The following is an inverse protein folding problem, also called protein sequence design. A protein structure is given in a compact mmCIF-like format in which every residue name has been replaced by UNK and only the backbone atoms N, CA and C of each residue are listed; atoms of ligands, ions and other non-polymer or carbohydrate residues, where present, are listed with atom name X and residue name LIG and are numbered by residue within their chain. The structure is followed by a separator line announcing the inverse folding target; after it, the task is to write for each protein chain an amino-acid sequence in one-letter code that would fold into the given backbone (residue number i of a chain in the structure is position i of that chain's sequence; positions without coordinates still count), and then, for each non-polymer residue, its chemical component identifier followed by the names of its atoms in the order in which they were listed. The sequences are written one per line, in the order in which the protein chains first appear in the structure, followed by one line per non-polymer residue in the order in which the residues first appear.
data_IF_598989774429
#
_entry.id   IF_598989774429
#
_cell.length_a   1.000
_cell.length_b   1.000
_cell.length_c   1.000
_cell.angle_alpha   90.00
_cell.angle_beta   90.00
_cell.angle_gamma   90.00
#
_symmetry.space_group_name_H-M   'P 1'
#
loop_
_entity.id
_entity.type
_entity.pdbx_description
1 polymer ?
#
# COMPACT_ATOMS: atom_id res chain seq x y z
N UNK A 1 -12.19 2.59 -19.72
CA UNK A 1 -11.20 1.98 -18.80
C UNK A 1 -10.33 2.70 -17.99
N UNK A 2 -10.91 3.09 -17.06
CA UNK A 2 -9.94 3.81 -16.29
C UNK A 2 -8.87 3.56 -15.31
N UNK A 3 -7.35 4.16 -15.83
CA UNK A 3 -6.11 3.74 -15.59
C UNK A 3 -5.65 4.00 -14.25
N UNK A 4 -5.60 2.94 -13.56
CA UNK A 4 -5.10 2.91 -12.39
C UNK A 4 -3.76 2.06 -11.79
N UNK A 5 -2.97 2.73 -10.73
CA UNK A 5 -1.59 1.88 -10.56
C UNK A 5 -1.82 1.19 -9.33
N UNK A 6 -1.58 0.05 -8.90
CA UNK A 6 -1.38 -1.02 -8.12
C UNK A 6 0.06 -1.51 -7.45
N UNK A 7 -0.06 -1.22 -6.27
CA UNK A 7 0.77 -1.30 -5.20
C UNK A 7 0.72 -2.71 -4.78
N UNK A 8 1.84 -3.37 -4.18
CA UNK A 8 1.85 -4.97 -3.53
C UNK A 8 3.08 -4.67 -2.89
N UNK A 9 3.32 -4.42 -1.09
CA UNK A 9 3.80 -4.92 -0.51
C UNK A 9 4.05 -6.10 0.04
N UNK A 10 5.48 -6.80 -0.18
CA UNK A 10 5.33 -8.27 0.91
C UNK A 10 6.79 -7.93 2.25
N UNK A 11 6.24 -8.43 3.65
CA UNK A 11 7.15 -8.68 4.29
C UNK A 11 6.99 -9.83 4.95
N UNK A 12 8.55 -10.05 5.34
CA UNK A 12 8.93 -11.06 6.12
C UNK A 12 9.46 -10.80 7.44
N UNK A 13 9.28 -11.40 8.36
CA UNK A 13 9.98 -11.55 9.62
C UNK A 13 10.33 -13.14 10.64
N UNK A 14 11.20 -13.19 11.15
CA UNK A 14 10.84 -13.97 12.24
C UNK A 14 10.79 -13.61 13.48
N UNK A 15 9.62 -13.08 14.15
CA UNK A 15 9.14 -12.96 15.28
C UNK A 15 7.59 -13.66 15.72
N UNK A 16 7.32 -13.57 16.78
CA UNK A 16 6.37 -14.31 17.47
C UNK A 16 5.27 -13.61 16.59
N UNK A 17 4.70 -12.64 16.13
CA UNK A 17 4.00 -11.52 15.76
C UNK A 17 3.89 -11.59 14.55
N UNK A 18 2.82 -11.36 13.63
CA UNK A 18 2.74 -11.51 12.36
C UNK A 18 3.20 -9.79 12.23
N UNK A 19 3.22 -9.73 10.64
CA UNK A 19 4.00 -8.26 10.42
C UNK A 19 2.71 -7.51 9.03
N UNK A 20 1.42 -7.74 9.15
CA UNK A 20 0.17 -7.40 8.16
C UNK A 20 0.14 -5.90 8.14
N UNK A 21 0.74 -5.50 9.21
CA UNK A 21 0.80 -3.71 9.60
C UNK A 21 1.56 -3.21 9.20
N UNK A 22 2.90 -3.80 9.15
CA UNK A 22 4.02 -3.11 8.02
C UNK A 22 3.63 -3.46 6.54
N UNK A 23 3.23 -4.69 6.03
CA UNK A 23 2.82 -4.68 4.86
C UNK A 23 1.86 -3.44 4.50
N UNK A 24 0.94 -3.16 5.06
CA UNK A 24 0.00 -2.37 4.87
C UNK A 24 0.61 -0.94 4.91
N UNK A 25 1.53 -0.92 6.14
CA UNK A 25 2.11 0.74 6.26
C UNK A 25 2.98 0.83 4.97
N UNK A 26 3.83 -0.02 4.44
CA UNK A 26 4.43 0.27 3.33
C UNK A 26 3.78 0.48 1.40
N UNK A 27 2.23 -0.11 2.13
CA UNK A 27 1.53 0.04 1.05
C UNK A 27 1.27 1.52 0.62
N UNK A 28 0.55 1.86 1.94
CA UNK A 28 0.34 3.26 1.75
C UNK A 28 1.39 4.20 1.82
N UNK A 29 2.30 4.11 2.41
CA UNK A 29 3.12 5.00 2.41
C UNK A 29 3.44 5.28 0.55
N UNK A 30 3.93 4.39 -0.17
CA UNK A 30 3.81 4.43 -1.28
C UNK A 30 2.79 5.08 -2.36
N UNK A 31 1.42 4.96 -1.74
CA UNK A 31 0.67 5.35 -2.39
C UNK A 31 0.39 6.99 -2.38
N UNK A 32 0.89 7.50 -1.03
CA UNK A 32 1.17 8.62 -0.93
C UNK A 32 1.67 8.87 -1.00
N UNK A 33 3.22 8.50 -1.50
CA UNK A 33 5.05 8.93 -2.20
C UNK A 33 4.36 9.21 -3.50
N UNK A 34 3.42 8.06 -4.29
CA UNK A 34 2.93 8.14 -5.62
C UNK A 34 2.40 9.77 -5.52
N UNK A 35 1.15 9.79 -4.92
CA UNK A 35 0.44 10.62 -4.91
C UNK A 35 0.79 12.19 -4.94
N UNK A 36 2.44 12.48 -3.83
CA UNK A 36 2.93 13.66 -3.97
C UNK A 36 3.31 14.09 -4.71
N UNK A 37 3.97 13.00 -5.61
CA UNK A 37 4.84 12.88 -7.19
C UNK A 37 4.18 14.08 -8.23
N UNK A 38 2.63 13.13 -8.35
CA UNK A 38 2.11 13.92 -9.82
C UNK A 38 0.89 14.44 -8.70
N UNK A 39 0.51 15.15 -7.78
CA UNK A 39 -0.29 16.08 -7.26
C UNK A 39 -0.84 17.27 -7.87
N UNK A 40 0.53 17.75 -8.83
CA UNK A 40 0.34 18.79 -9.13
C UNK A 40 -0.34 18.96 -10.62
N UNK A 41 -0.28 17.87 -11.17
CA UNK A 41 -1.23 16.89 -12.59
C UNK A 41 -2.49 16.80 -11.87
N UNK A 42 -2.60 16.13 -10.91
CA UNK A 42 -3.94 15.81 -10.59
C UNK A 42 -4.61 16.90 -9.72
N UNK A 43 -4.58 17.97 -9.44
CA UNK A 43 -5.09 18.94 -9.26
C UNK A 43 -5.98 20.03 -10.42
N UNK A 44 -7.36 20.19 -9.70
CA UNK A 44 -8.29 21.04 -10.62
C UNK A 44 -7.72 22.36 -10.10
N UNK A 45 -7.98 23.66 -11.18
CA UNK A 45 -8.10 24.81 -11.05
C UNK A 45 -8.81 25.44 -9.54
N UNK A 46 -9.27 24.91 -8.96
CA UNK A 46 -9.31 25.44 -7.54
C UNK A 46 -8.46 24.85 -6.20
N UNK A 47 -7.58 23.70 -6.68
CA UNK A 47 -6.12 23.27 -6.01
C UNK A 47 -7.08 21.93 -5.72
N UNK A 48 -8.21 20.93 -5.47
CA UNK A 48 -8.88 19.95 -5.33
C UNK A 48 -8.76 18.89 -5.94
N UNK A 49 -8.32 17.72 -5.65
CA UNK A 49 -8.34 16.92 -6.17
C UNK A 49 -9.84 15.76 -6.56
N UNK A 50 -10.36 15.97 -7.92
CA UNK A 50 -11.57 15.49 -7.54
C UNK A 50 -11.55 14.07 -8.78
N UNK A 51 -11.05 13.47 -8.65
CA UNK A 51 -10.78 12.45 -8.99
C UNK A 51 -9.65 11.56 -8.60
N UNK A 52 -8.70 11.60 -8.03
CA UNK A 52 -7.67 10.80 -7.34
C UNK A 52 -7.82 10.19 -6.14
N UNK A 53 -7.75 8.97 -5.95
CA UNK A 53 -8.26 8.22 -4.67
C UNK A 53 -7.27 7.34 -4.12
N UNK A 54 -7.01 6.63 -3.55
CA UNK A 54 -6.70 5.62 -2.92
C UNK A 54 -7.72 4.51 -2.20
N UNK A 55 -7.61 3.35 -2.99
CA UNK A 55 -8.70 2.49 -2.00
C UNK A 55 -8.49 1.41 -2.71
N UNK A 56 -8.91 0.23 -1.43
CA UNK A 56 -8.98 -1.18 -1.82
C UNK A 56 -7.57 -1.81 -1.37
N UNK A 57 -6.89 -1.28 0.00
CA UNK A 57 -5.84 -0.93 0.54
C UNK A 57 -6.05 -2.27 1.69
N UNK A 58 -5.86 -3.66 1.24
CA UNK A 58 -6.02 -4.31 1.99
C UNK A 58 -5.07 -5.64 1.69
N UNK A 59 -4.72 -6.60 3.07
CA UNK A 59 -3.84 -7.61 3.34
C UNK A 59 -4.62 -8.83 2.28
N UNK A 60 -3.95 -9.24 1.06
CA UNK A 60 -4.27 -10.21 -0.07
C UNK A 60 -3.76 -11.40 0.41
N UNK A 61 -2.51 -11.73 1.26
CA UNK A 61 -2.09 -13.19 1.77
C UNK A 61 -0.97 -12.76 3.14
N UNK A 62 -1.68 -13.62 3.95
CA UNK A 62 -0.88 -13.87 5.25
C UNK A 62 -0.35 -15.22 5.45
N UNK A 63 0.93 -15.24 5.62
CA UNK A 63 1.60 -17.01 6.31
C UNK A 63 2.50 -16.71 7.27
N UNK A 64 2.27 -17.64 8.42
CA UNK A 64 2.62 -17.98 9.14
C UNK A 64 3.03 -19.48 8.97
N UNK A 65 4.79 -19.03 9.15
CA UNK A 65 5.45 -20.45 9.37
C UNK A 65 5.83 -20.74 10.32
N UNK A 66 5.68 -21.94 11.09
CA UNK A 66 6.09 -22.42 12.44
C UNK A 66 7.55 -22.94 12.45
N UNK A 67 8.66 -23.13 12.36
CA UNK A 67 9.92 -24.04 12.26
C UNK A 67 9.56 -24.83 13.46
N UNK A 68 9.31 -26.47 13.07
CA UNK A 68 9.27 -27.39 13.73
C UNK A 68 10.45 -27.92 14.21
N UNK A 69 11.19 -28.20 15.31
CA UNK A 69 12.40 -27.71 15.92
C UNK A 69 13.53 -29.00 15.10
N UNK A 70 14.86 -28.23 14.91
CA UNK A 70 15.96 -29.23 14.08
C UNK A 70 16.03 -30.03 15.43
#
# INVERSE_FOLDING_TARGET
NESCIVITARVKTIAQTGVEMEALTATVLALLNIWDMVKKYEKDERGEYPSTLIYDVRVTSKKKITLKHA
#
